data_IF_789916958237
#
_entry.id   IF_789916958237
#
_cell.length_a   1.000
_cell.length_b   1.000
_cell.length_c   1.000
_cell.angle_alpha   90.00
_cell.angle_beta   90.00
_cell.angle_gamma   90.00
#
_symmetry.space_group_name_H-M   'P 1'
#
loop_
_entity.id
_entity.type
_entity.pdbx_description
1 polymer ?
#
# COMPACT_ATOMS: atom_id res chain seq x y z
N UNK A 1 4.80 -15.50 7.06
CA UNK A 1 6.21 -14.79 7.94
C UNK A 1 6.50 -13.85 6.77
N UNK A 2 6.14 -13.55 5.20
CA UNK A 2 6.99 -12.57 4.27
C UNK A 2 6.01 -11.92 4.48
N UNK A 3 4.32 -12.08 4.05
CA UNK A 3 3.15 -11.53 4.48
C UNK A 3 2.95 -10.32 5.69
N UNK A 4 3.56 -10.85 6.52
CA UNK A 4 3.12 -10.27 8.06
C UNK A 4 4.44 -9.31 7.79
N UNK A 5 5.52 -9.22 6.99
CA UNK A 5 7.07 -8.53 7.29
C UNK A 5 6.41 -7.27 5.77
N UNK A 6 6.10 -7.88 4.74
CA UNK A 6 5.72 -6.96 3.84
C UNK A 6 4.54 -5.86 4.30
N UNK A 7 3.50 -5.93 4.82
CA UNK A 7 2.92 -5.11 5.68
C UNK A 7 3.27 -4.79 6.27
N UNK A 8 3.91 -5.17 7.19
CA UNK A 8 4.26 -4.06 8.72
C UNK A 8 5.38 -2.49 7.65
N UNK A 9 6.64 -3.29 6.61
CA UNK A 9 7.17 -2.60 5.63
C UNK A 9 6.43 -1.41 5.39
N UNK A 10 5.01 -1.68 4.52
CA UNK A 10 3.89 -0.97 3.65
C UNK A 10 3.42 -0.27 5.03
N UNK A 11 2.96 -0.32 6.14
CA UNK A 11 2.69 0.17 6.74
C UNK A 11 3.45 1.47 7.67
N UNK A 12 4.41 1.48 7.80
CA UNK A 12 5.55 2.18 7.70
C UNK A 12 5.70 2.76 6.95
N UNK A 13 5.94 2.86 5.43
CA UNK A 13 5.80 3.46 4.87
C UNK A 13 4.83 4.87 4.32
N UNK A 14 3.92 3.92 4.63
CA UNK A 14 2.17 4.66 4.39
C UNK A 14 1.87 5.64 5.57
N UNK A 15 2.57 5.43 6.82
CA UNK A 15 2.91 6.39 8.25
C UNK A 15 3.72 7.72 7.44
N UNK A 16 5.21 7.58 7.44
CA UNK A 16 5.89 8.41 6.98
C UNK A 16 5.16 9.28 5.44
N UNK A 17 4.59 8.79 4.70
CA UNK A 17 4.07 9.54 3.43
C UNK A 17 2.72 10.37 4.07
N UNK A 18 2.06 9.63 4.79
CA UNK A 18 0.90 10.48 5.55
C UNK A 18 1.58 11.76 6.64
N UNK A 19 2.18 11.63 7.00
CA UNK A 19 2.96 12.71 8.09
C UNK A 19 3.58 14.11 7.03
N UNK A 20 4.16 13.26 6.00
CA UNK A 20 4.57 14.66 4.98
C UNK A 20 3.78 15.12 4.09
N UNK A 21 2.76 14.81 3.97
CA UNK A 21 1.26 15.50 3.30
C UNK A 21 0.44 16.17 4.80
N UNK A 22 0.84 15.68 5.64
CA UNK A 22 -0.39 16.79 6.92
C UNK A 22 0.55 17.96 7.30
N UNK A 23 2.19 17.73 7.11
CA UNK A 23 3.27 18.55 7.58
C UNK A 23 3.04 19.94 6.22
N UNK A 24 3.07 19.61 5.20
CA UNK A 24 2.47 20.49 4.07
C UNK A 24 1.15 20.91 3.95
N UNK A 25 0.25 20.34 4.54
CA UNK A 25 -0.66 20.70 4.76
C UNK A 25 -0.73 21.81 5.94
N UNK A 26 -0.09 21.27 6.73
CA UNK A 26 -0.09 22.52 7.77
C UNK A 26 1.03 24.00 7.60
N UNK A 27 1.45 23.40 7.11
CA UNK A 27 2.64 24.51 5.95
C UNK A 27 1.84 25.65 5.28
N UNK A 28 0.59 24.94 4.21
CA UNK A 28 -0.20 25.87 3.67
C UNK A 28 -1.32 26.51 4.48
N UNK A 29 -1.78 25.49 5.89
CA UNK A 29 -2.59 26.46 6.81
C UNK A 29 -1.90 27.79 7.20
N UNK A 30 -0.54 27.95 7.56
CA UNK A 30 0.20 28.46 8.50
C UNK A 30 0.19 29.97 7.55
N UNK A 31 0.80 29.81 6.51
CA UNK A 31 0.52 30.74 4.86
C UNK A 31 -0.47 31.52 4.96
N UNK A 32 -1.79 30.90 4.89
CA UNK A 32 -3.03 31.52 4.70
C UNK A 32 -3.39 32.09 5.76
N UNK A 33 -3.24 32.11 7.14
CA UNK A 33 -3.54 32.24 8.21
C UNK A 33 -2.66 33.69 8.47
N UNK A 34 -1.39 33.54 8.43
CA UNK A 34 -0.47 35.00 8.24
C UNK A 34 -0.75 36.28 7.32
N UNK A 35 -1.24 35.40 5.70
CA UNK A 35 -1.47 35.94 4.92
C UNK A 35 -2.87 37.01 5.22
N UNK A 36 -3.94 36.33 6.18
CA UNK A 36 -5.40 36.86 6.61
C UNK A 36 -5.16 37.57 7.57
N UNK A 37 -3.94 37.16 8.78
CA UNK A 37 -3.69 38.16 9.60
C UNK A 37 -2.98 39.65 9.30
N UNK A 38 -2.17 39.36 7.87
CA UNK A 38 -1.55 40.60 7.70
C UNK A 38 -1.73 41.27 6.95
N UNK A 39 -3.31 41.32 6.27
CA UNK A 39 -4.00 41.64 5.03
C UNK A 39 -4.12 42.90 5.27
N UNK A 40 -4.32 43.66 6.29
CA UNK A 40 -4.12 45.58 6.46
C UNK A 40 -3.06 46.23 6.64
N UNK A 41 -2.07 45.29 6.77
CA UNK A 41 -0.57 45.92 7.16
C UNK A 41 0.28 45.71 5.53
N UNK A 42 -0.01 44.92 5.19
CA UNK A 42 1.07 44.49 3.77
C UNK A 42 1.03 45.17 2.26
N UNK A 43 1.98 45.83 2.03
CA UNK A 43 1.38 46.35 0.91
C UNK A 43 1.15 45.47 -0.14
N UNK A 44 0.37 46.08 -1.03
CA UNK A 44 -0.21 45.73 -2.97
C UNK A 44 0.83 44.17 -2.88
N UNK A 45 2.39 44.60 -3.04
CA UNK A 45 3.25 43.81 -4.26
C UNK A 45 3.40 43.10 -2.55
N UNK A 46 3.75 42.87 -1.48
CA UNK A 46 3.99 42.06 -1.12
C UNK A 46 2.75 40.75 -0.35
N UNK A 47 1.59 41.33 -0.72
CA UNK A 47 0.30 40.40 -0.38
C UNK A 47 0.62 39.57 -1.72
N UNK A 48 0.67 40.33 -3.35
CA UNK A 48 0.77 39.17 -4.63
C UNK A 48 1.61 38.20 -4.15
N UNK A 49 3.19 38.81 -3.65
CA UNK A 49 4.04 38.13 -3.33
C UNK A 49 3.61 36.72 -2.55
N UNK A 50 2.80 37.22 -1.51
CA UNK A 50 2.42 35.96 -0.34
C UNK A 50 1.22 34.97 -1.39
N UNK A 51 0.64 36.04 -1.67
CA UNK A 51 -1.18 34.74 -2.48
C UNK A 51 0.00 33.58 -3.88
N UNK A 52 1.20 34.46 -4.42
CA UNK A 52 2.18 33.67 -4.84
C UNK A 52 2.43 32.29 -4.47
N UNK A 53 2.96 32.74 -3.03
CA UNK A 53 3.62 31.44 -2.82
C UNK A 53 2.85 30.52 -1.78
N UNK A 54 1.68 31.02 -1.65
CA UNK A 54 0.46 29.72 -1.36
C UNK A 54 -0.04 29.17 -2.55
N UNK A 55 -0.09 29.39 -3.59
CA UNK A 55 -0.10 29.18 -5.11
C UNK A 55 0.65 27.61 -5.16
N UNK A 56 1.93 28.14 -5.29
CA UNK A 56 3.16 27.52 -5.76
C UNK A 56 2.94 26.12 -4.57
N UNK A 57 2.99 26.89 -2.97
CA UNK A 57 3.22 25.64 -2.39
C UNK A 57 1.95 24.68 -2.35
N UNK A 58 0.47 25.26 -2.86
CA UNK A 58 -0.39 24.43 -3.34
C UNK A 58 -0.77 23.23 -4.39
N UNK A 59 0.43 23.93 -5.04
CA UNK A 59 0.57 22.66 -6.14
C UNK A 59 1.64 21.87 -6.05
N UNK A 60 2.64 22.14 -4.90
CA UNK A 60 3.96 21.62 -4.48
C UNK A 60 2.89 20.55 -3.62
N UNK A 61 1.95 20.66 -3.08
CA UNK A 61 1.33 19.66 -1.98
C UNK A 61 0.41 18.85 -2.95
N UNK A 62 -0.23 19.16 -3.98
CA UNK A 62 -1.03 18.55 -5.04
C UNK A 62 -0.31 17.73 -5.77
N UNK A 63 0.85 17.90 -6.41
CA UNK A 63 2.16 16.94 -6.68
C UNK A 63 2.62 16.03 -6.32
N UNK A 64 2.75 16.34 -4.93
CA UNK A 64 3.83 15.43 -3.76
C UNK A 64 2.31 14.61 -3.56
N UNK A 65 1.26 14.80 -2.95
CA UNK A 65 0.27 13.87 -2.48
C UNK A 65 -0.09 12.33 -4.13
N UNK A 66 -0.15 13.39 -5.13
CA UNK A 66 -0.15 12.02 -6.59
C UNK A 66 1.06 11.37 -6.36
N UNK A 67 2.01 12.26 -6.24
CA UNK A 67 3.24 10.79 -6.07
C UNK A 67 3.41 9.76 -5.09
N UNK A 68 3.28 10.45 -4.10
CA UNK A 68 3.08 9.37 -2.97
C UNK A 68 2.13 8.66 -2.67
N UNK A 69 0.84 8.84 -3.16
CA UNK A 69 -0.22 7.65 -3.91
C UNK A 69 -0.05 6.49 -4.97
N UNK A 70 0.92 7.13 -6.12
CA UNK A 70 1.45 6.01 -6.98
C UNK A 70 2.24 5.43 -6.17
N UNK A 71 3.51 5.93 -5.47
CA UNK A 71 4.71 5.30 -4.79
C UNK A 71 3.99 4.58 -4.18
N UNK A 72 2.96 4.18 -3.17
CA UNK A 72 2.02 3.30 -2.42
C UNK A 72 1.57 1.96 -3.06
N UNK A 73 0.72 2.92 -4.25
CA UNK A 73 0.29 2.03 -4.85
C UNK A 73 1.10 1.02 -5.70
N UNK A 74 2.26 1.17 -6.70
CA UNK A 74 3.99 0.81 -6.85
C UNK A 74 4.31 -0.33 -5.95
N UNK A 75 4.38 0.45 -4.62
CA UNK A 75 5.03 -0.61 -3.29
C UNK A 75 4.50 -1.40 -2.88
N UNK A 76 2.94 -1.13 -2.87
CA UNK A 76 2.36 -2.41 -2.33
C UNK A 76 1.59 -3.51 -3.43
N UNK A 77 1.93 -3.00 -5.06
CA UNK A 77 1.83 -3.92 -6.00
C UNK A 77 3.41 -5.05 -5.80
N UNK A 78 4.79 -3.98 -5.38
CA UNK A 78 5.66 -4.88 -5.23
C UNK A 78 6.07 -5.81 -4.25
N UNK A 79 4.96 -5.25 -2.77
CA UNK A 79 5.15 -6.48 -1.87
C UNK A 79 4.07 -7.63 -2.22
N UNK A 80 3.08 -7.74 -2.58
CA UNK A 80 2.09 -8.32 -2.73
C UNK A 80 2.28 -9.22 -4.03
N UNK A 81 2.89 -9.17 -4.94
CA UNK A 81 3.20 -9.81 -6.33
C UNK A 81 3.61 -11.33 -6.22
N UNK A 82 5.29 -10.56 -5.25
CA UNK A 82 5.84 -12.47 -4.79
C UNK A 82 5.04 -13.28 -3.87
N UNK A 83 4.19 -12.55 -2.62
CA UNK A 83 3.13 -13.63 -2.47
C UNK A 83 2.27 -14.57 -3.18
N UNK A 84 2.03 -13.42 -4.23
CA UNK A 84 0.40 -14.37 -5.27
C UNK A 84 1.44 -15.48 -5.68
N UNK A 85 2.31 -14.89 -6.20
CA UNK A 85 3.01 -16.18 -7.12
C UNK A 85 3.61 -16.80 -5.96
N UNK A 86 3.98 -16.94 -5.04
CA UNK A 86 4.54 -18.08 -4.19
C UNK A 86 2.63 -19.35 -3.74
N UNK A 87 1.78 -18.52 -3.60
CA UNK A 87 0.55 -19.07 -3.24
C UNK A 87 0.65 -19.92 -4.27
N UNK A 88 0.29 -19.02 -5.84
CA UNK A 88 0.32 -20.03 -7.21
C UNK A 88 0.51 -20.89 -7.55
N UNK A 89 2.28 -21.11 -6.96
CA UNK A 89 2.96 -22.21 -7.42
C UNK A 89 2.73 -23.36 -6.44
N UNK A 90 2.35 -22.70 -5.19
CA UNK A 90 2.22 -24.31 -3.91
C UNK A 90 0.60 -24.30 -4.40
N UNK A 91 -0.04 -23.77 -5.59
CA UNK A 91 -1.51 -24.41 -5.64
C UNK A 91 -1.34 -25.37 -7.15
N UNK A 92 -0.67 -25.21 -7.42
CA UNK A 92 0.34 -25.55 -9.19
C UNK A 92 0.95 -27.12 -8.85
N UNK A 93 1.30 -27.08 -7.69
CA UNK A 93 1.92 -27.93 -7.04
C UNK A 93 1.23 -29.11 -7.03
N UNK A 94 0.12 -28.51 -5.61
CA UNK A 94 -0.81 -29.71 -5.23
C UNK A 94 -1.77 -30.50 -6.04
N UNK A 95 -2.04 -28.99 -7.07
CA UNK A 95 -2.87 -29.58 -8.42
C UNK A 95 -2.38 -30.48 -9.38
N UNK A 96 -0.99 -30.77 -9.14
CA UNK A 96 -0.42 -31.91 -9.81
C UNK A 96 -0.39 -33.23 -9.34
N UNK A 97 0.28 -32.91 -7.69
CA UNK A 97 0.17 -34.21 -7.04
C UNK A 97 -1.01 -34.47 -6.46
N UNK A 98 -2.07 -33.91 -6.53
CA UNK A 98 -3.36 -34.40 -6.23
C UNK A 98 -3.83 -35.00 -7.76
N UNK A 99 -3.22 -35.02 -8.69
CA UNK A 99 -3.98 -35.15 -9.95
C UNK A 99 -5.40 -34.39 -9.96
N UNK A 100 -5.58 -33.43 -9.64
CA UNK A 100 -7.17 -32.91 -9.90
C UNK A 100 -6.97 -31.88 -11.11
N UNK A 101 -7.71 -32.05 -11.85
CA UNK A 101 -8.32 -30.85 -13.16
C UNK A 101 -7.93 -29.69 -13.09
N UNK A 102 -8.79 -29.28 -11.65
CA UNK A 102 -8.47 -27.89 -11.40
C UNK A 102 -8.92 -27.50 -10.19
N UNK A 103 -8.09 -26.37 -9.77
CA UNK A 103 -8.24 -25.57 -8.10
C UNK A 103 -8.80 -24.19 -8.07
N UNK A 104 -10.55 -24.31 -7.66
CA UNK A 104 -11.26 -23.34 -8.10
C UNK A 104 -10.79 -22.54 -6.57
N UNK A 105 -11.37 -21.09 -6.85
CA UNK A 105 -11.44 -20.44 -5.22
C UNK A 105 -12.33 -19.65 -5.24
N UNK A 106 -12.58 -20.72 -3.63
CA UNK A 106 -14.04 -20.62 -3.39
C UNK A 106 -14.80 -19.12 -2.99
N UNK A 107 -13.81 -18.27 -2.68
CA UNK A 107 -13.94 -16.62 -2.74
C UNK A 107 -14.63 -15.98 -3.57
N UNK A 108 -14.14 -16.54 -4.55
CA UNK A 108 -14.82 -16.10 -6.20
C UNK A 108 -16.19 -15.95 -6.42
N UNK A 109 -17.06 -16.87 -5.54
CA UNK A 109 -18.17 -16.90 -5.69
C UNK A 109 -18.87 -17.31 -6.11
N UNK A 110 -18.23 -18.37 -7.31
CA UNK A 110 -18.68 -19.05 -8.69
C UNK A 110 -19.15 -20.23 -7.86
N UNK A 111 -18.77 -21.02 -6.42
CA UNK A 111 -19.34 -22.31 -5.84
C UNK A 111 -19.90 -22.30 -5.44
N UNK A 112 -22.05 -22.83 -5.60
CA UNK A 112 -22.53 -22.76 -4.40
C UNK A 112 -22.52 -23.60 -3.45
N UNK A 113 -21.98 -24.73 -3.47
CA UNK A 113 -22.04 -25.75 -2.52
C UNK A 113 -20.85 -26.61 -3.23
N UNK A 114 -20.34 -27.37 -2.56
CA UNK A 114 -18.75 -27.92 -2.65
C UNK A 114 -19.07 -29.10 -1.13
N UNK A 115 -18.59 -30.26 -1.01
CA UNK A 115 -18.19 -31.15 -0.06
C UNK A 115 -16.78 -31.04 0.49
N UNK A 116 -17.16 -30.63 1.95
CA UNK A 116 -15.99 -30.36 2.73
C UNK A 116 -14.75 -30.48 2.55
N UNK A 117 -14.50 -31.75 2.10
CA UNK A 117 -13.13 -33.20 2.05
C UNK A 117 -12.75 -32.02 0.48
N UNK A 118 -13.03 -31.55 -0.53
CA UNK A 118 -12.97 -31.07 -1.46
C UNK A 118 -11.68 -29.21 -0.85
N UNK A 119 -11.81 -29.01 0.43
CA UNK A 119 -11.17 -27.86 0.51
C UNK A 119 -9.68 -28.26 0.86
N UNK A 120 -8.59 -27.40 0.01
CA UNK A 120 -7.29 -27.42 0.01
C UNK A 120 -6.98 -26.55 0.93
N UNK A 121 -7.17 -25.49 1.36
CA UNK A 121 -7.13 -24.35 1.95
C UNK A 121 -6.02 -24.23 3.41
N UNK A 122 -6.17 -25.58 4.02
CA UNK A 122 -5.41 -25.78 5.26
C UNK A 122 -3.99 -26.31 4.90
N UNK A 123 -3.91 -27.06 3.49
CA UNK A 123 -2.92 -27.68 3.04
C UNK A 123 -2.12 -26.63 1.81
N UNK A 124 -2.68 -25.45 1.65
CA UNK A 124 -2.10 -24.52 0.80
C UNK A 124 -1.37 -23.81 1.70
N UNK A 125 -2.39 -23.25 2.96
CA UNK A 125 -1.27 -22.70 4.06
C UNK A 125 0.16 -23.07 4.31
N UNK A 126 -0.40 -24.66 5.07
CA UNK A 126 0.54 -26.04 5.47
C UNK A 126 2.00 -25.83 4.67
N UNK A 127 1.78 -25.50 3.32
CA UNK A 127 2.81 -26.03 2.17
C UNK A 127 3.37 -24.49 2.28
N UNK A 128 2.82 -23.01 2.28
CA UNK A 128 3.05 -22.31 2.37
C UNK A 128 4.25 -22.03 3.77
N UNK A 129 3.55 -22.45 4.62
CA UNK A 129 4.29 -22.16 5.93
C UNK A 129 5.66 -22.43 5.73
N UNK A 130 6.15 -24.06 5.38
CA UNK A 130 6.94 -24.85 5.51
C UNK A 130 8.31 -24.56 4.15
N UNK A 131 6.98 -23.64 2.88
CA UNK A 131 7.81 -23.00 2.29
C UNK A 131 8.85 -21.56 2.83
N UNK A 132 8.02 -20.83 3.81
CA UNK A 132 8.43 -20.05 4.28
C UNK A 132 10.16 -20.30 5.14
N UNK A 133 9.43 -21.37 6.13
CA UNK A 133 10.65 -21.99 6.83
C UNK A 133 11.72 -22.32 6.17
N UNK A 134 11.32 -22.84 4.98
CA UNK A 134 12.56 -23.14 4.18
C UNK A 134 13.97 -22.43 3.52
N UNK A 135 12.97 -21.00 3.38
CA UNK A 135 13.63 -19.95 2.77
C UNK A 135 15.27 -19.37 3.31
N UNK A 136 16.14 -19.09 2.91
CA UNK A 136 17.27 -18.98 4.04
C UNK A 136 17.20 -17.22 3.82
N UNK A 137 16.69 -17.19 4.76
CA UNK A 137 16.77 -15.70 5.47
C UNK A 137 16.02 -14.83 6.43
N UNK A 138 15.24 -15.98 7.33
CA UNK A 138 13.96 -15.68 7.83
C UNK A 138 14.54 -15.81 9.55
N UNK A 139 16.28 -15.46 10.08
CA UNK A 139 16.28 -15.85 11.17
C UNK A 139 17.82 -14.54 10.99
N UNK A 140 17.77 -13.40 11.95
CA UNK A 140 18.56 -12.56 12.69
C UNK A 140 18.04 -11.32 12.93
#
# INVERSE_FOLDING_TARGET
PGAAEAQAQFDTELQSAQDEIQRLQAEIQNLDQQLQQQQLTLSPEAKANRQQQLQIKAQEYDQRAAQLQDQANTRRAELVQPIMDQITAVIETLREEGNYAMILDAAAGSIISADPTLDLTQEVLRRLEAAAAAAPGGGQ
#
